data_IF_719753671968
#
_entry.id   IF_719753671968
#
_cell.length_a   1.000
_cell.length_b   1.000
_cell.length_c   1.000
_cell.angle_alpha   90.00
_cell.angle_beta   90.00
_cell.angle_gamma   90.00
#
_symmetry.space_group_name_H-M   'P 1'
#
loop_
_entity.id
_entity.type
_entity.pdbx_description
1 polymer ?
#
# COMPACT_ATOMS: atom_id res chain seq x y z
N UNK A 1 0.09 17.06 -4.88
CA UNK A 1 -1.22 16.47 -5.04
C UNK A 1 -2.12 17.61 -5.30
N UNK A 2 -2.57 18.78 -4.77
CA UNK A 2 -3.59 19.54 -5.42
C UNK A 2 -3.75 19.82 -7.08
N UNK A 3 -2.53 20.10 -7.66
CA UNK A 3 -1.81 20.09 -8.87
C UNK A 3 -3.20 19.09 -9.60
N UNK A 4 -3.08 18.00 -9.36
CA UNK A 4 -3.28 16.65 -10.09
C UNK A 4 -4.67 16.88 -10.35
N UNK A 5 -5.36 16.94 -8.62
CA UNK A 5 -7.14 17.57 -8.63
C UNK A 5 -7.45 18.02 -9.49
N UNK A 6 -6.63 19.52 -9.76
CA UNK A 6 -7.28 20.34 -10.52
C UNK A 6 -7.53 20.25 -12.17
N UNK A 7 -6.38 19.05 -12.44
CA UNK A 7 -5.90 18.32 -13.93
C UNK A 7 -7.37 18.28 -14.85
N UNK A 8 -7.96 18.68 -15.85
CA UNK A 8 -9.10 18.24 -16.72
C UNK A 8 -8.73 17.12 -17.04
N UNK A 9 -8.56 15.93 -16.20
CA UNK A 9 -8.28 14.37 -16.60
C UNK A 9 -9.10 13.51 -15.96
N UNK A 10 -9.76 12.30 -16.42
CA UNK A 10 -10.25 10.98 -16.00
C UNK A 10 -9.46 10.65 -14.76
N UNK A 11 -11.07 10.54 -13.94
CA UNK A 11 -10.39 10.10 -12.40
C UNK A 11 -9.25 8.86 -12.29
N UNK A 12 -9.40 8.00 -13.15
CA UNK A 12 -8.93 6.77 -13.47
C UNK A 12 -7.31 7.08 -13.74
N UNK A 13 -7.19 7.91 -14.84
CA UNK A 13 -5.52 8.38 -14.98
C UNK A 13 -5.41 9.06 -13.75
N UNK A 14 -5.90 10.12 -13.44
CA UNK A 14 -5.59 10.88 -12.66
C UNK A 14 -4.80 9.70 -11.57
N UNK A 15 -5.65 8.74 -10.84
CA UNK A 15 -5.07 7.56 -9.81
C UNK A 15 -4.20 7.26 -10.47
N UNK A 16 -4.16 6.84 -11.57
CA UNK A 16 -3.20 6.17 -12.69
C UNK A 16 -1.71 6.48 -12.06
N UNK A 17 -1.64 8.24 -12.57
CA UNK A 17 -0.49 9.30 -12.49
C UNK A 17 -0.34 9.25 -10.73
N UNK A 18 -1.32 9.25 -10.37
CA UNK A 18 -0.64 9.47 -7.87
C UNK A 18 0.11 8.20 -8.10
N UNK A 19 -0.20 7.04 -8.51
CA UNK A 19 0.35 5.38 -7.85
C UNK A 19 1.70 5.40 -8.55
N UNK A 20 1.77 5.71 -10.16
CA UNK A 20 2.69 5.71 -10.82
C UNK A 20 3.88 6.70 -10.79
N UNK A 21 3.77 7.80 -10.22
CA UNK A 21 4.73 8.87 -10.85
C UNK A 21 4.73 9.49 -9.22
N UNK A 22 3.42 9.91 -8.25
CA UNK A 22 3.93 10.74 -7.23
C UNK A 22 3.96 10.07 -6.12
N UNK A 23 3.23 8.94 -5.95
CA UNK A 23 4.25 8.09 -4.65
C UNK A 23 5.44 7.47 -4.69
N UNK A 24 5.76 7.14 -5.66
CA UNK A 24 7.05 6.57 -5.78
C UNK A 24 8.12 7.81 -5.40
N UNK A 25 7.77 8.96 -6.20
CA UNK A 25 8.66 10.24 -5.86
C UNK A 25 8.61 10.67 -4.25
N UNK A 26 7.97 10.54 -3.97
CA UNK A 26 7.32 11.04 -2.32
C UNK A 26 8.23 9.50 -1.38
N UNK A 27 8.05 8.52 -2.01
CA UNK A 27 8.27 7.41 -1.11
C UNK A 27 10.10 7.69 -1.60
N UNK A 28 10.57 7.61 -2.52
CA UNK A 28 12.00 7.88 -2.76
C UNK A 28 13.12 9.27 -1.51
N UNK A 29 12.48 10.05 -1.90
CA UNK A 29 12.66 11.34 -1.24
C UNK A 29 12.71 11.28 0.45
N UNK A 30 11.73 9.83 0.74
CA UNK A 30 11.81 9.98 2.23
C UNK A 30 12.68 9.07 2.67
N UNK A 31 13.64 8.61 2.10
CA UNK A 31 14.40 7.40 1.93
C UNK A 31 15.47 7.91 2.54
N UNK A 32 15.83 9.28 2.41
CA UNK A 32 17.33 10.57 3.21
C UNK A 32 17.02 11.01 4.25
N UNK A 33 15.52 10.56 4.44
CA UNK A 33 15.35 11.87 5.64
C UNK A 33 14.79 11.17 6.68
N UNK A 34 15.18 11.44 8.27
CA UNK A 34 14.81 11.35 9.34
C UNK A 34 13.22 10.75 9.38
N UNK A 35 12.67 9.60 9.44
CA UNK A 35 11.43 9.18 9.32
C UNK A 35 10.32 9.33 10.65
N UNK A 36 9.55 9.88 10.73
CA UNK A 36 9.23 9.73 12.18
C UNK A 36 7.26 9.18 11.77
N UNK A 37 6.96 8.12 12.94
CA UNK A 37 5.46 7.68 12.31
C UNK A 37 4.66 8.69 12.27
N UNK A 38 4.73 9.67 12.72
CA UNK A 38 3.96 10.93 13.03
C UNK A 38 3.65 11.83 11.34
N UNK A 39 4.64 11.69 10.82
CA UNK A 39 4.85 12.36 9.35
C UNK A 39 4.62 11.20 8.45
N UNK A 40 4.64 10.04 8.94
CA UNK A 40 4.26 9.12 7.81
C UNK A 40 2.20 9.27 7.43
N UNK A 41 2.51 8.86 8.54
CA UNK A 41 0.77 8.87 8.95
C UNK A 41 0.25 10.19 8.50
N UNK A 42 0.66 11.42 8.80
CA UNK A 42 0.12 12.54 8.24
C UNK A 42 0.16 12.46 6.65
N UNK A 43 1.10 12.36 6.15
CA UNK A 43 1.00 12.01 4.44
C UNK A 43 0.35 10.72 4.12
N UNK A 44 0.06 9.80 4.72
CA UNK A 44 -0.96 8.44 4.65
C UNK A 44 -2.38 9.44 4.44
N UNK A 45 -2.76 9.64 5.68
CA UNK A 45 -3.77 10.70 5.48
C UNK A 45 -4.37 11.77 4.65
N UNK A 46 -3.34 12.20 3.89
CA UNK A 46 -2.77 13.62 2.77
C UNK A 46 -3.45 12.43 1.42
N UNK A 47 -2.78 11.22 1.52
CA UNK A 47 -2.60 10.37 0.25
C UNK A 47 -4.60 9.98 -0.09
N UNK A 48 -5.13 9.62 0.97
CA UNK A 48 -6.14 8.69 0.98
C UNK A 48 -7.63 9.63 0.90
N UNK A 49 -6.99 11.09 1.64
CA UNK A 49 -8.12 11.97 1.25
C UNK A 49 -8.05 12.52 0.01
N UNK A 50 -6.75 12.60 -1.27
CA UNK A 50 -6.35 12.75 -2.39
C UNK A 50 -7.21 11.77 -3.59
N UNK A 51 -7.25 10.58 -2.85
CA UNK A 51 -7.72 9.48 -3.25
C UNK A 51 -8.85 9.33 -3.57
N UNK A 52 -9.37 9.65 -1.91
CA UNK A 52 -10.79 9.65 -1.96
C UNK A 52 -11.72 10.83 -2.97
N UNK A 53 -11.16 11.86 -3.00
CA UNK A 53 -11.27 13.16 -4.00
C UNK A 53 -11.31 12.80 -5.18
N UNK A 54 -9.95 12.22 -5.80
CA UNK A 54 -9.96 11.88 -7.09
C UNK A 54 -11.55 10.94 -8.05
N UNK A 55 -11.14 9.93 -7.04
CA UNK A 55 -12.29 9.38 -7.32
C UNK A 55 -13.52 9.46 -6.82
N UNK A 56 -13.96 10.72 -6.02
CA UNK A 56 -15.38 10.84 -6.03
C UNK A 56 -15.72 10.38 -4.61
N UNK A 57 -15.02 9.30 -3.83
CA UNK A 57 -15.37 8.49 -2.99
C UNK A 57 -16.18 9.06 -1.90
N UNK A 58 -16.94 8.08 -1.38
CA UNK A 58 -17.29 9.04 0.36
C UNK A 58 -16.51 9.14 1.10
N UNK A 59 -16.29 10.27 1.84
CA UNK A 59 -16.17 10.12 3.38
C UNK A 59 -15.61 9.27 4.29
N UNK A 60 -16.30 8.51 4.50
CA UNK A 60 -16.39 7.06 4.99
C UNK A 60 -16.03 5.62 4.85
N UNK A 61 -15.32 5.76 3.42
CA UNK A 61 -15.14 4.63 2.58
C UNK A 61 -14.06 4.07 3.17
N UNK A 62 -14.11 2.87 3.66
CA UNK A 62 -12.98 2.34 4.31
C UNK A 62 -11.51 2.63 3.92
N UNK A 63 -10.99 2.44 4.33
CA UNK A 63 -9.43 2.80 4.18
C UNK A 63 -8.51 1.72 3.72
N UNK A 64 -9.15 0.48 4.47
CA UNK A 64 -8.73 -0.50 3.77
C UNK A 64 -8.63 -1.35 2.48
N UNK A 65 -10.07 -0.95 1.75
CA UNK A 65 -9.91 -0.73 0.46
C UNK A 65 -9.31 -0.21 -0.80
N UNK A 66 -8.57 1.24 0.00
CA UNK A 66 -8.33 1.72 -0.67
C UNK A 66 -6.51 1.48 -1.03
N UNK A 67 -6.06 1.05 0.17
CA UNK A 67 -4.52 0.18 0.16
C UNK A 67 -4.58 -1.14 0.08
N UNK A 68 -5.78 -1.92 0.00
CA UNK A 68 -5.91 -3.53 -0.48
C UNK A 68 -5.40 -3.50 -2.00
N UNK A 69 -4.62 -4.55 -2.09
CA UNK A 69 -3.85 -4.35 -3.46
C UNK A 69 -4.79 -5.09 -4.19
N UNK A 70 -4.71 -4.42 -5.77
CA UNK A 70 -5.60 -4.57 -6.96
C UNK A 70 -5.98 -6.16 -6.90
N UNK A 71 -5.07 -7.14 -6.90
CA UNK A 71 -5.80 -8.11 -6.52
C UNK A 71 -6.11 -9.27 -5.83
N UNK A 72 -6.50 -8.19 -4.93
CA UNK A 72 -7.86 -8.63 -3.76
C UNK A 72 -8.95 -7.78 -3.78
N UNK A 73 -9.09 -6.91 -4.87
CA UNK A 73 -10.10 -6.05 -5.00
C UNK A 73 -10.23 -4.92 -4.77
N UNK A 74 -8.78 -4.11 -4.04
CA UNK A 74 -8.70 -2.97 -3.51
C UNK A 74 -8.13 -2.50 -4.54
N UNK A 75 -7.80 -1.09 -4.08
CA UNK A 75 -7.48 0.42 -4.74
C UNK A 75 -5.85 0.25 -5.27
N UNK A 76 -5.11 -0.38 -4.46
CA UNK A 76 -3.62 -0.51 -4.53
C UNK A 76 -2.92 0.68 -4.16
N UNK A 77 -3.33 1.39 -3.31
CA UNK A 77 -3.03 2.83 -3.21
C UNK A 77 -1.77 2.25 -2.06
N UNK A 78 -0.52 2.32 -2.29
CA UNK A 78 0.43 2.33 -1.03
C UNK A 78 0.28 3.07 0.28
N UNK A 79 0.33 2.23 0.91
CA UNK A 79 0.62 3.03 2.28
C UNK A 79 2.15 3.19 2.92
N UNK A 80 2.34 4.33 2.97
CA UNK A 80 3.59 5.16 3.47
C UNK A 80 4.57 4.58 4.77
N UNK A 81 3.35 4.77 5.69
CA UNK A 81 3.74 4.24 7.22
C UNK A 81 4.17 2.61 7.34
N UNK A 82 3.11 1.52 5.99
CA UNK A 82 3.50 0.58 5.85
C UNK A 82 5.50 -0.02 4.87
N UNK A 83 4.96 0.82 4.14
CA UNK A 83 6.28 0.23 2.90
C UNK A 83 6.86 1.27 3.24
N UNK A 84 7.36 2.57 3.87
CA UNK A 84 9.02 3.21 3.84
C UNK A 84 9.54 2.16 4.51
N UNK A 85 9.19 1.82 6.02
CA UNK A 85 10.19 0.79 7.38
C UNK A 85 9.87 -0.75 6.89
N UNK A 86 8.97 -1.19 5.78
CA UNK A 86 9.55 -2.47 5.37
C UNK A 86 10.33 -2.09 4.04
N UNK A 87 10.72 -1.18 3.78
CA UNK A 87 12.16 -0.97 2.35
C UNK A 87 13.21 -0.64 3.25
N UNK A 88 13.50 0.06 4.26
CA UNK A 88 14.35 0.22 4.95
C UNK A 88 14.92 -1.09 5.71
N UNK A 89 13.68 -1.63 6.53
CA UNK A 89 14.61 -2.75 7.24
C UNK A 89 14.62 -3.91 5.73
N UNK A 90 14.38 -4.51 4.70
CA UNK A 90 14.79 -4.88 3.70
C UNK A 90 16.21 -4.42 3.11
N UNK A 91 16.73 -3.14 3.10
CA UNK A 91 17.63 -3.04 2.73
C UNK A 91 18.68 -2.74 3.68
N UNK A 92 18.82 -2.85 5.22
CA UNK A 92 19.45 -2.87 6.11
C UNK A 92 19.94 -4.73 6.22
N UNK A 93 18.88 -5.39 6.28
CA UNK A 93 18.81 -7.13 5.77
C UNK A 93 19.89 -7.13 4.58
N UNK A 94 19.57 -6.59 3.79
CA UNK A 94 20.35 -6.85 1.62
C UNK A 94 21.68 -6.04 2.08
N UNK A 95 21.74 -5.13 3.07
CA UNK A 95 23.37 -4.75 3.43
C UNK A 95 24.48 -6.05 4.24
N UNK A 96 23.32 -6.70 5.38
CA UNK A 96 24.26 -7.49 6.04
C UNK A 96 24.57 -8.73 4.88
N UNK A 97 23.49 -8.89 4.56
CA UNK A 97 23.88 -10.30 3.62
C UNK A 97 24.49 -10.25 2.62
N UNK A 98 25.06 -8.96 2.27
CA UNK A 98 25.93 -8.49 1.15
C UNK A 98 27.23 -8.11 1.31
N UNK A 99 27.56 -7.34 2.30
CA UNK A 99 28.53 -7.05 3.38
C UNK A 99 28.79 -7.83 4.36
N UNK A 100 28.43 -9.28 4.33
CA UNK A 100 29.15 -10.12 5.48
C UNK A 100 30.53 -10.47 5.32
N UNK A 101 31.22 -9.92 4.40
CA UNK A 101 32.68 -10.28 4.00
C UNK A 101 33.30 -9.37 4.90
N UNK A 102 32.94 -7.80 4.44
CA UNK A 102 33.65 -6.31 5.37
C UNK A 102 33.41 -6.29 6.45
N UNK A 103 34.08 -6.21 7.46
CA UNK A 103 34.05 -5.98 8.75
C UNK A 103 33.97 -4.48 9.02
N UNK A 104 34.00 -3.20 8.32
CA UNK A 104 33.31 -1.88 8.73
C UNK A 104 32.03 -2.53 8.75
N UNK A 105 31.24 -2.55 7.62
CA UNK A 105 30.51 -2.27 7.80
C UNK A 105 29.33 -3.73 8.99
N UNK A 106 29.68 -4.64 9.19
CA UNK A 106 29.07 -5.54 10.13
C UNK A 106 29.53 -4.80 11.37
N UNK A 107 30.74 -3.97 11.60
CA UNK A 107 31.02 -3.41 13.01
C UNK A 107 29.75 -2.25 12.86
N UNK A 108 29.81 -1.47 12.03
CA UNK A 108 28.63 -0.22 11.60
C UNK A 108 27.18 -1.27 11.62
N UNK A 109 26.83 -2.36 11.28
CA UNK A 109 25.31 -2.71 11.68
C UNK A 109 25.15 -3.50 13.12
N UNK A 110 26.13 -3.97 13.79
CA UNK A 110 25.91 -4.40 15.07
C UNK A 110 26.02 -2.25 16.22
N UNK A 111 26.37 -1.30 15.07
CA UNK A 111 26.30 -0.46 16.29
C UNK A 111 24.59 0.02 17.24
N UNK A 112 24.58 -0.10 18.08
CA UNK A 112 23.66 0.85 19.01
C UNK A 112 22.93 1.73 17.91
N UNK A 113 23.08 2.48 17.16
CA UNK A 113 22.49 3.45 16.68
C UNK A 113 21.91 2.73 15.21
N UNK A 114 22.55 1.89 14.74
CA UNK A 114 21.26 1.26 13.92
C UNK A 114 20.51 -0.08 14.18
N UNK A 115 20.63 -0.51 15.33
CA UNK A 115 19.96 -1.14 16.39
C UNK A 115 18.86 -0.75 16.87
N UNK A 116 19.05 0.55 17.07
CA UNK A 116 17.84 1.22 18.21
C UNK A 116 17.27 1.70 16.93
N UNK A 117 17.93 1.80 15.30
CA UNK A 117 17.10 2.76 14.44
C UNK A 117 16.10 1.20 13.77
N UNK A 118 16.38 -0.04 13.90
CA UNK A 118 15.56 -1.26 13.41
C UNK A 118 14.94 -1.92 14.11
N UNK A 119 15.24 -1.24 15.25
CA UNK A 119 14.13 -1.65 16.80
C UNK A 119 12.58 -1.04 16.09
N UNK A 120 13.14 0.82 15.92
CA UNK A 120 12.17 1.06 15.64
C UNK A 120 11.57 1.38 14.51
N UNK A 121 11.74 0.85 13.04
CA UNK A 121 11.66 0.28 12.60
C UNK A 121 10.32 -0.80 12.59
N UNK A 122 10.60 -2.01 13.30
CA UNK A 122 9.88 -2.73 13.64
C UNK A 122 8.57 -2.70 14.13
N UNK A 123 9.02 -1.47 15.67
CA UNK A 123 7.92 -1.44 16.45
C UNK A 123 6.58 0.01 14.94
N UNK A 124 7.26 0.36 14.65
CA UNK A 124 6.14 1.00 13.39
C UNK A 124 5.37 -0.01 12.84
N UNK A 125 5.87 -1.20 12.51
CA UNK A 125 5.46 -1.96 11.40
C UNK A 125 4.64 -3.38 12.65
N UNK A 126 4.91 -3.07 13.76
CA UNK A 126 4.24 -4.07 15.02
C UNK A 126 2.82 -3.23 15.13
N UNK A 127 2.35 -2.23 14.22
CA UNK A 127 1.05 -2.12 14.92
C UNK A 127 0.26 -2.42 13.58
N UNK A 128 0.83 -2.72 12.27
CA UNK A 128 0.12 -3.47 11.18
C UNK A 128 -0.08 -4.94 11.43
N UNK A 129 -1.44 -5.52 10.71
CA UNK A 129 -1.51 -7.08 10.94
C UNK A 129 -0.99 -7.78 9.70
N UNK A 130 -0.24 -8.92 10.36
CA UNK A 130 0.57 -9.73 9.32
C UNK A 130 -0.31 -10.72 8.14
N UNK A 131 -1.48 -9.84 7.97
CA UNK A 131 -2.92 -10.34 6.93
C UNK A 131 -2.91 -9.27 5.99
N UNK A 132 -2.08 -8.21 6.49
CA UNK A 132 -2.12 -6.69 5.53
C UNK A 132 -3.82 -6.34 5.62
N UNK A 133 -3.64 -5.72 4.50
CA UNK A 133 -5.36 -4.71 4.02
C UNK A 133 -6.31 -5.62 3.71
N UNK A 134 -6.36 -7.06 3.15
CA UNK A 134 -6.75 -8.27 3.17
C UNK A 134 -7.83 -8.19 4.62
N UNK A 135 -6.94 -8.78 5.21
CA UNK A 135 -7.30 -9.27 6.49
C UNK A 135 -8.28 -8.17 7.19
N UNK A 136 -8.05 -6.67 7.10
CA UNK A 136 -8.79 -5.58 7.49
C UNK A 136 -9.88 -5.60 6.62
N UNK A 137 -9.70 -5.82 5.49
CA UNK A 137 -11.40 -5.53 4.54
C UNK A 137 -12.37 -6.90 5.14
N UNK A 138 -11.98 -8.12 5.74
CA UNK A 138 -12.54 -9.35 6.06
C UNK A 138 -13.05 -9.32 7.37
N UNK A 139 -12.24 -8.17 8.24
CA UNK A 139 -12.87 -8.21 9.66
C UNK A 139 -13.93 -6.78 9.36
N UNK A 140 -13.86 -6.05 8.04
CA UNK A 140 -14.09 -4.55 8.55
C UNK A 140 -15.90 -5.05 8.62
N UNK A 141 -16.44 -3.23 8.79
CA UNK A 141 -17.73 -2.98 8.76
C UNK A 141 -18.63 -3.59 7.69
N UNK A 142 -18.25 -3.61 6.31
CA UNK A 142 -18.52 -4.25 5.19
C UNK A 142 -18.01 -5.92 4.99
N UNK A 143 -17.83 -6.86 5.68
CA UNK A 143 -17.51 -7.95 5.42
C UNK A 143 -18.79 -8.58 5.49
N UNK A 144 -19.67 -8.50 6.05
CA UNK A 144 -20.81 -9.14 6.19
C UNK A 144 -21.19 -8.92 4.46
N UNK A 145 -21.58 -7.75 4.32
CA UNK A 145 -22.15 -7.55 3.18
C UNK A 145 -21.32 -7.58 1.49
N UNK A 146 -20.06 -8.11 1.88
CA UNK A 146 -18.95 -8.18 0.66
C UNK A 146 -19.32 -9.97 0.72
N UNK A 147 -19.10 -10.59 1.61
CA UNK A 147 -19.47 -11.75 1.86
C UNK A 147 -20.86 -11.94 1.26
N UNK A 148 -21.92 -11.77 1.69
CA UNK A 148 -23.01 -12.05 0.76
C UNK A 148 -23.20 -11.60 -0.21
N UNK A 149 -22.45 -10.71 -0.76
CA UNK A 149 -22.64 -10.15 -2.48
C UNK A 149 -21.48 -11.58 -3.22
N UNK A 150 -20.47 -11.61 -2.95
CA UNK A 150 -19.78 -12.27 -3.31
C UNK A 150 -20.56 -14.13 -3.52
N UNK A 151 -21.75 -14.08 -2.62
CA UNK A 151 -22.49 -15.81 -3.06
C UNK A 151 -23.52 -15.36 -3.95
N UNK A 152 -23.60 -14.31 -4.30
CA UNK A 152 -25.08 -13.76 -4.87
C UNK A 152 -24.78 -13.73 -6.58
N UNK A 153 -26.17 -14.88 -7.10
CA UNK A 153 -26.31 -15.20 -8.06
C UNK A 153 -25.44 -14.48 -9.55
N UNK A 154 -26.38 -13.67 -9.12
CA UNK A 154 -25.92 -12.26 -10.17
C UNK A 154 -24.49 -11.71 -10.00
N UNK A 155 -24.08 -11.72 -9.30
CA UNK A 155 -22.37 -11.19 -8.84
C UNK A 155 -21.70 -12.57 -9.66
N UNK A 156 -22.01 -13.79 -9.12
CA UNK A 156 -21.20 -15.09 -10.05
C UNK A 156 -21.25 -15.29 -11.06
N UNK A 157 -22.78 -15.10 -12.03
CA UNK A 157 -22.71 -14.97 -13.45
C UNK A 157 -22.06 -13.68 -14.27
N UNK A 158 -21.87 -12.37 -13.66
CA UNK A 158 -20.62 -11.81 -14.44
C UNK A 158 -19.65 -12.19 -14.30
N UNK A 159 -18.97 -12.55 -13.14
CA UNK A 159 -17.53 -13.37 -13.30
C UNK A 159 -17.22 -14.31 -13.93
N UNK A 160 -18.39 -15.04 -14.12
CA UNK A 160 -18.17 -16.60 -14.33
C UNK A 160 -18.57 -16.29 -16.07
N UNK A 161 -20.05 -15.35 -16.83
CA UNK A 161 -19.82 -15.40 -17.98
C UNK A 161 -19.76 -13.91 -18.30
N UNK A 162 -18.25 -13.76 -18.60
CA UNK A 162 -17.60 -12.56 -18.65
C UNK A 162 -18.13 -12.08 -20.13
N UNK A 163 -18.88 -11.28 -20.25
CA UNK A 163 -19.30 -10.47 -21.58
C UNK A 163 -18.15 -10.44 -22.80
N UNK A 164 -18.67 -10.86 -24.04
CA UNK A 164 -17.44 -10.43 -24.77
C UNK A 164 -17.59 -9.08 -25.50
N UNK A 165 -15.59 -9.22 -25.42
CA UNK A 165 -15.24 -8.23 -25.63
C UNK A 165 -14.60 -7.03 -24.14
N UNK A 166 -14.56 -7.08 -23.21
CA UNK A 166 -13.97 -6.87 -21.98
C UNK A 166 -12.71 -7.29 -21.66
N UNK A 167 -12.09 -6.11 -21.80
CA UNK A 167 -10.34 -5.95 -21.30
C UNK A 167 -10.02 -6.88 -20.53
N UNK A 168 -10.51 -7.10 -20.01
CA UNK A 168 -9.70 -7.77 -18.62
C UNK A 168 -9.43 -9.70 -18.55
N UNK A 169 -8.19 -9.53 -18.88
CA UNK A 169 -7.49 -10.99 -18.90
C UNK A 169 -7.53 -11.76 -18.24
N UNK A 170 -8.32 -12.93 -17.47
CA UNK A 170 -8.15 -13.95 -16.59
C UNK A 170 -7.14 -13.91 -16.15
N UNK A 171 -6.05 -13.29 -15.14
CA UNK A 171 -4.99 -14.32 -15.24
C UNK A 171 -5.65 -15.65 -13.88
N UNK A 172 -5.67 -16.36 -14.75
CA UNK A 172 -5.44 -17.79 -14.58
C UNK A 172 -4.54 -17.96 -13.50
N UNK A 173 -4.68 -17.78 -12.64
CA UNK A 173 -3.55 -19.13 -11.46
C UNK A 173 -3.55 -19.77 -11.30
N UNK A 174 -2.60 -20.75 -11.61
CA UNK A 174 -2.57 -22.28 -10.98
C UNK A 174 -2.39 -22.00 -9.59
N UNK A 175 -2.60 -23.22 -8.76
CA UNK A 175 -2.83 -23.05 -7.04
C UNK A 175 -1.17 -23.49 -6.84
#
# INVERSE_FOLDING_TARGET
MQRLVALPLKPIQKSSLLKGFLLPRILHSLMGTRVTKDLLGSLDKINRQYTKKILHLHLHTPNELIQAPVREGGLGVCELSVSVPQILLRRLDGLRDRAADDPIVMAMLASGRIDGFRTRLRKMLAHFPEGGHKQLVEQGVFSRELNAASQDSSSRSWIDAKPAGSICKRQTFHR
#
